data_IF_431996398022
#
_entry.id   IF_431996398022
#
_cell.length_a   1.000
_cell.length_b   1.000
_cell.length_c   1.000
_cell.angle_alpha   90.00
_cell.angle_beta   90.00
_cell.angle_gamma   90.00
#
_symmetry.space_group_name_H-M   'P 1'
#
loop_
_entity.id
_entity.type
_entity.pdbx_description
1 polymer ?
#
# COMPACT_ATOMS: atom_id res chain seq x y z
N UNK A 1 -10.59 25.66 -5.51
CA UNK A 1 -9.28 25.77 -4.66
C UNK A 1 -9.68 25.82 -3.14
N UNK A 2 -10.75 26.63 -2.59
CA UNK A 2 -11.01 26.74 -1.28
C UNK A 2 -11.61 26.11 -0.36
N UNK A 3 -12.25 25.16 -0.81
CA UNK A 3 -12.90 23.65 -0.65
C UNK A 3 -11.63 22.63 0.05
N UNK A 4 -10.76 22.87 -0.78
CA UNK A 4 -9.20 22.04 -0.73
C UNK A 4 -8.70 22.53 0.67
N UNK A 5 -8.63 24.38 0.51
CA UNK A 5 -7.31 24.83 1.36
C UNK A 5 -8.54 24.49 2.97
N UNK A 6 -9.99 24.08 2.74
CA UNK A 6 -10.54 24.38 3.99
C UNK A 6 -10.52 22.63 4.50
N UNK A 7 -10.34 21.39 3.56
CA UNK A 7 -10.02 20.47 3.95
C UNK A 7 -8.80 20.00 4.39
N UNK A 8 -7.78 20.47 3.81
CA UNK A 8 -5.83 20.26 4.39
C UNK A 8 -6.30 21.10 5.90
N UNK A 9 -6.89 22.14 6.14
CA UNK A 9 -6.73 22.72 7.45
C UNK A 9 -7.51 21.82 8.73
N UNK A 10 -8.50 21.39 8.28
CA UNK A 10 -9.53 20.62 8.83
C UNK A 10 -8.77 19.02 9.27
N UNK A 11 -8.03 18.16 8.48
CA UNK A 11 -7.57 17.67 8.33
C UNK A 11 -6.26 17.08 9.52
N UNK A 12 -5.28 18.79 8.99
CA UNK A 12 -4.13 19.11 9.89
C UNK A 12 -4.62 19.30 11.55
N UNK A 13 -5.81 19.52 11.75
CA UNK A 13 -6.03 19.55 13.27
C UNK A 13 -6.87 18.48 13.81
N UNK A 14 -7.66 17.84 12.08
CA UNK A 14 -7.79 16.78 13.06
C UNK A 14 -6.93 15.84 13.66
N UNK A 15 -5.70 15.67 12.80
CA UNK A 15 -5.07 14.74 13.49
C UNK A 15 -3.78 15.23 14.14
N UNK A 16 -3.48 16.37 14.64
CA UNK A 16 -2.96 16.90 15.74
C UNK A 16 -4.16 16.58 16.96
N UNK A 17 -5.01 16.68 16.93
CA UNK A 17 -6.39 16.53 18.17
C UNK A 17 -5.99 14.76 18.44
N UNK A 18 -6.04 14.23 17.12
CA UNK A 18 -6.09 12.45 17.53
C UNK A 18 -4.51 12.44 17.73
N UNK A 19 -3.48 12.87 17.83
CA UNK A 19 -2.14 12.51 18.40
C UNK A 19 -2.41 12.77 19.71
N UNK A 20 -2.89 13.57 19.87
CA UNK A 20 -2.64 14.37 21.66
C UNK A 20 -4.04 13.27 22.44
N UNK A 21 -5.14 13.05 21.44
CA UNK A 21 -6.04 12.33 22.61
C UNK A 21 -5.22 10.78 22.57
N UNK A 22 -4.28 10.01 21.55
CA UNK A 22 -3.75 8.61 21.78
C UNK A 22 -2.83 8.63 22.48
N UNK A 23 -2.23 9.83 22.84
CA UNK A 23 -1.23 9.91 23.50
C UNK A 23 -1.63 10.12 24.94
N UNK A 24 -2.89 10.76 25.45
CA UNK A 24 -3.90 10.86 26.43
C UNK A 24 -4.08 9.32 26.82
N UNK A 25 -4.58 8.11 26.20
CA UNK A 25 -4.89 7.30 26.22
C UNK A 25 -4.17 5.89 26.70
N UNK A 26 -2.86 6.32 26.01
CA UNK A 26 -1.56 5.61 25.58
C UNK A 26 -0.19 6.22 25.22
N UNK A 27 0.74 6.45 26.78
CA UNK A 27 1.72 7.39 26.87
C UNK A 27 2.79 6.71 26.07
N UNK A 28 2.71 5.70 26.48
CA UNK A 28 3.87 4.53 25.40
C UNK A 28 4.26 4.76 24.12
N UNK A 29 3.04 4.76 23.62
CA UNK A 29 2.53 4.66 21.93
C UNK A 29 4.35 5.56 21.52
N UNK A 30 5.26 5.14 20.83
CA UNK A 30 5.97 6.05 20.16
C UNK A 30 5.29 6.59 19.30
N UNK A 31 6.33 7.83 19.15
CA UNK A 31 5.79 8.94 18.17
C UNK A 31 6.33 8.99 17.13
N UNK A 32 7.44 7.95 16.61
CA UNK A 32 7.87 7.64 15.14
C UNK A 32 6.51 7.32 14.22
N UNK A 33 5.78 6.31 14.88
CA UNK A 33 4.64 5.89 14.04
C UNK A 33 3.41 6.82 13.69
N UNK A 34 3.25 7.62 14.68
CA UNK A 34 1.92 8.63 14.74
C UNK A 34 2.67 9.80 13.76
N UNK A 35 3.72 10.17 13.41
CA UNK A 35 3.94 11.20 12.74
C UNK A 35 4.39 10.54 11.61
N UNK A 36 5.10 9.13 11.39
CA UNK A 36 4.57 8.77 9.78
C UNK A 36 3.11 8.02 9.42
N UNK A 37 2.09 7.89 9.94
CA UNK A 37 1.00 8.16 10.09
C UNK A 37 0.26 9.18 9.26
N UNK A 38 0.64 10.23 9.79
CA UNK A 38 0.20 11.32 9.79
C UNK A 38 0.69 12.26 8.41
N UNK A 39 1.74 11.82 8.14
CA UNK A 39 2.81 12.27 6.86
C UNK A 39 1.70 11.49 5.59
N UNK A 40 1.72 9.88 5.73
CA UNK A 40 0.93 8.99 4.86
C UNK A 40 -0.67 9.27 4.48
N UNK A 41 -1.60 9.85 5.90
CA UNK A 41 -2.76 10.59 5.91
C UNK A 41 -2.95 12.09 4.62
N UNK A 42 -1.90 13.25 4.89
CA UNK A 42 -1.49 13.92 4.38
C UNK A 42 -1.75 13.87 2.50
N UNK A 43 -0.55 12.90 2.47
CA UNK A 43 -0.31 12.30 1.28
C UNK A 43 -1.65 11.53 0.34
N UNK A 44 -2.15 10.76 0.97
CA UNK A 44 -3.48 10.41 0.79
C UNK A 44 -4.84 11.31 0.45
N UNK A 45 -4.72 12.27 1.20
CA UNK A 45 -5.51 13.80 0.96
C UNK A 45 -5.39 14.52 -0.54
N UNK A 46 -4.15 14.42 -0.62
CA UNK A 46 -3.18 14.98 -1.50
C UNK A 46 -3.56 14.06 -2.80
N UNK A 47 -3.41 13.16 -3.04
CA UNK A 47 -3.42 12.40 -3.86
C UNK A 47 -5.81 11.81 -4.79
N UNK A 48 -6.23 12.07 -2.95
CA UNK A 48 -7.42 11.88 -3.44
C UNK A 48 -7.72 13.19 -3.99
N UNK A 49 -7.35 15.01 -3.57
CA UNK A 49 -7.94 16.07 -3.91
C UNK A 49 -7.30 15.71 -5.75
N UNK A 50 -6.38 15.25 -5.82
CA UNK A 50 -6.04 15.00 -7.30
C UNK A 50 -6.46 14.73 -7.81
N UNK A 51 -6.82 13.09 -7.48
CA UNK A 51 -7.98 12.33 -8.32
C UNK A 51 -9.06 13.14 -8.36
N UNK A 52 -9.68 13.24 -7.46
CA UNK A 52 -11.14 14.18 -7.23
C UNK A 52 -11.40 15.28 -8.58
N UNK A 53 -10.16 15.58 -8.06
CA UNK A 53 -10.10 17.30 -9.50
C UNK A 53 -9.61 16.89 -10.64
N UNK A 54 -9.10 15.89 -10.91
CA UNK A 54 -9.18 15.12 -12.35
C UNK A 54 -10.31 13.89 -13.16
N UNK A 55 -11.27 13.84 -12.08
CA UNK A 55 -12.54 13.12 -11.94
C UNK A 55 -13.54 14.06 -12.73
N UNK A 56 -13.27 15.17 -12.52
CA UNK A 56 -14.34 16.58 -12.84
C UNK A 56 -13.71 17.45 -14.25
N UNK A 57 -13.07 17.13 -14.48
CA UNK A 57 -11.96 17.90 -15.29
C UNK A 57 -12.18 16.61 -16.44
N UNK A 58 -13.23 16.67 -17.50
CA UNK A 58 -13.03 15.75 -18.42
C UNK A 58 -11.79 15.79 -18.87
N UNK A 59 -10.55 14.44 -18.02
CA UNK A 59 -10.00 13.96 -18.58
C UNK A 59 -9.64 12.82 -19.68
N UNK A 60 -10.26 13.37 -20.98
CA UNK A 60 -9.50 12.20 -21.72
C UNK A 60 -8.27 12.12 -21.51
N UNK A 61 -8.20 10.81 -20.79
CA UNK A 61 -7.08 9.83 -20.88
C UNK A 61 -7.33 9.14 -22.56
N UNK A 62 -6.09 9.17 -23.13
CA UNK A 62 -6.15 9.07 -24.18
C UNK A 62 -6.87 7.12 -24.14
N UNK A 63 -8.05 6.86 -24.91
CA UNK A 63 -8.96 5.42 -24.58
C UNK A 63 -7.91 4.80 -24.50
N UNK A 64 -7.07 4.26 -23.15
CA UNK A 64 -6.46 3.41 -22.72
C UNK A 64 -6.72 1.72 -23.41
N UNK A 65 -5.99 1.81 -24.58
CA UNK A 65 -6.45 0.39 -24.81
C UNK A 65 -7.07 -0.29 -24.00
N UNK A 66 -7.85 -1.13 -24.13
CA UNK A 66 -8.61 -2.12 -23.52
C UNK A 66 -8.07 -3.04 -22.87
N UNK A 67 -7.23 -3.70 -23.53
CA UNK A 67 -6.33 -4.78 -23.51
C UNK A 67 -4.73 -3.83 -22.21
N UNK A 68 -4.46 -2.53 -21.91
CA UNK A 68 -4.01 -2.52 -21.12
C UNK A 68 -4.45 -2.00 -20.36
N UNK A 69 -5.49 -1.59 -19.94
CA UNK A 69 -6.13 -1.66 -19.07
C UNK A 69 -6.42 -3.16 -17.84
N UNK A 70 -6.51 -4.39 -18.78
CA UNK A 70 -6.56 -5.60 -18.38
C UNK A 70 -5.60 -5.81 -17.96
N UNK A 71 -4.48 -6.03 -18.67
CA UNK A 71 -2.88 -5.80 -18.46
C UNK A 71 -2.38 -5.05 -17.00
N UNK A 72 -3.11 -3.73 -16.98
CA UNK A 72 -2.55 -3.27 -14.94
C UNK A 72 -3.64 -4.01 -14.56
N UNK A 73 -4.64 -4.16 -14.11
CA UNK A 73 -5.17 -4.80 -13.41
C UNK A 73 -4.87 -6.45 -13.10
N UNK A 74 -4.58 -6.89 -14.03
CA UNK A 74 -3.70 -8.26 -14.11
C UNK A 74 -2.51 -7.87 -13.23
N UNK A 75 -1.51 -7.52 -13.34
CA UNK A 75 -0.64 -7.20 -12.80
C UNK A 75 -0.48 -6.38 -11.34
N UNK A 76 -1.57 -5.68 -11.03
CA UNK A 76 -1.58 -4.77 -9.97
C UNK A 76 -2.38 -6.18 -9.06
N UNK A 77 -3.19 -7.03 -9.44
CA UNK A 77 -4.23 -8.06 -8.53
C UNK A 77 -3.12 -8.95 -8.37
N UNK A 78 -1.99 -9.32 -9.45
CA UNK A 78 -0.31 -10.22 -8.49
C UNK A 78 0.09 -10.01 -7.50
N UNK A 79 0.11 -8.10 -8.14
CA UNK A 79 1.08 -7.52 -6.87
C UNK A 79 0.40 -7.91 -5.65
N UNK A 80 -0.60 -7.57 -5.52
CA UNK A 80 -1.18 -7.63 -4.50
C UNK A 80 -1.49 -9.31 -3.51
N UNK A 81 -1.94 -10.09 -4.54
CA UNK A 81 -1.73 -11.69 -4.30
C UNK A 81 -0.15 -11.75 -3.44
N UNK A 82 0.85 -11.47 -4.50
CA UNK A 82 2.21 -11.51 -3.87
C UNK A 82 2.57 -11.03 -2.60
N UNK A 83 2.09 -9.76 -1.88
CA UNK A 83 2.22 -9.03 -0.84
C UNK A 83 1.51 -10.05 0.38
N UNK A 84 0.42 -10.54 -0.19
CA UNK A 84 -0.06 -11.12 1.14
C UNK A 84 0.78 -12.45 1.00
N UNK A 85 0.68 -13.29 0.08
CA UNK A 85 1.85 -14.53 0.59
C UNK A 85 3.30 -13.99 1.34
N UNK A 86 3.73 -12.80 0.67
CA UNK A 86 4.93 -12.13 1.32
C UNK A 86 4.65 -12.04 3.13
N UNK A 87 3.37 -11.63 3.88
CA UNK A 87 3.36 -11.37 5.25
C UNK A 87 3.05 -12.60 5.71
N UNK A 88 2.40 -13.38 4.99
CA UNK A 88 1.67 -14.86 5.69
C UNK A 88 3.21 -15.59 6.08
N UNK A 89 4.16 -15.59 4.87
CA UNK A 89 5.23 -15.95 4.87
C UNK A 89 5.93 -15.60 6.02
N UNK A 90 6.20 -14.21 6.15
CA UNK A 90 7.03 -13.48 7.42
C UNK A 90 6.63 -14.02 8.51
N UNK A 91 4.91 -13.91 9.04
CA UNK A 91 4.15 -14.47 10.11
C UNK A 91 4.85 -15.93 10.81
N UNK A 92 4.57 -16.46 9.75
CA UNK A 92 4.76 -18.40 10.01
C UNK A 92 6.54 -18.72 9.96
N UNK A 93 7.22 -17.90 9.41
CA UNK A 93 8.60 -18.31 9.61
C UNK A 93 9.38 -17.28 10.42
N UNK A 94 8.78 -16.13 11.22
CA UNK A 94 8.84 -15.59 12.47
C UNK A 94 8.22 -16.06 13.53
N UNK A 95 7.17 -16.87 13.64
CA UNK A 95 6.69 -18.16 14.41
C UNK A 95 7.20 -19.07 14.88
N UNK A 96 8.38 -19.65 13.89
CA UNK A 96 9.28 -21.17 13.88
C UNK A 96 10.19 -21.12 14.32
N UNK A 97 10.33 -19.71 13.91
CA UNK A 97 12.25 -19.70 14.77
C UNK A 97 11.73 -18.92 16.23
N UNK A 98 10.90 -19.02 16.76
CA UNK A 98 10.85 -18.41 17.97
C UNK A 98 10.61 -16.84 18.53
N UNK A 99 9.90 -16.48 17.84
CA UNK A 99 9.70 -14.92 17.19
C UNK A 99 10.70 -14.20 17.36
N UNK A 100 12.10 -14.20 16.64
CA UNK A 100 12.84 -13.68 15.99
C UNK A 100 12.50 -12.86 14.89
N UNK A 101 12.66 -11.30 14.56
CA UNK A 101 12.76 -10.79 13.61
C UNK A 101 13.64 -11.19 12.63
N UNK A 102 12.88 -11.67 11.73
CA UNK A 102 14.12 -11.83 10.39
C UNK A 102 13.93 -10.48 9.61
N UNK A 103 15.35 -10.21 9.54
CA UNK A 103 15.21 -9.41 8.02
C UNK A 103 14.44 -8.97 7.04
N UNK A 104 13.88 -7.92 6.66
CA UNK A 104 12.92 -8.07 5.59
C UNK A 104 13.77 -8.21 3.97
N UNK A 105 14.99 -8.11 3.70
CA UNK A 105 15.67 -8.58 2.66
C UNK A 105 15.73 -10.18 2.51
N UNK A 106 15.86 -10.83 3.74
CA UNK A 106 15.92 -12.16 2.93
C UNK A 106 14.85 -13.44 2.89
N UNK A 107 13.47 -12.68 3.46
CA UNK A 107 12.33 -13.12 3.31
C UNK A 107 11.81 -12.90 1.86
N UNK A 108 12.14 -11.48 1.54
CA UNK A 108 11.82 -10.92 -0.16
C UNK A 108 12.73 -11.45 -0.76
N UNK A 109 13.94 -12.02 -0.65
CA UNK A 109 14.30 -13.06 -1.83
C UNK A 109 14.08 -14.36 -1.76
N UNK A 110 13.54 -15.01 -0.67
CA UNK A 110 13.03 -16.42 -0.69
C UNK A 110 11.45 -16.04 -1.36
N UNK A 111 10.76 -15.25 -1.15
CA UNK A 111 9.09 -14.97 -1.77
C UNK A 111 9.47 -14.87 -3.00
N UNK A 112 9.93 -13.86 -3.19
CA UNK A 112 10.34 -13.44 -4.80
C UNK A 112 10.81 -15.17 -5.42
N UNK A 113 12.20 -15.39 -5.18
CA UNK A 113 12.13 -16.65 -5.67
C UNK A 113 11.21 -18.36 -5.96
N UNK A 114 10.32 -18.25 -4.82
CA UNK A 114 9.29 -19.15 -5.17
C UNK A 114 8.44 -18.21 -6.08
N UNK A 115 7.73 -17.19 -5.87
CA UNK A 115 7.16 -16.19 -6.77
C UNK A 115 7.67 -16.59 -8.22
N UNK A 116 8.67 -16.53 -8.27
CA UNK A 116 9.20 -16.71 -10.24
C UNK A 116 9.17 -17.96 -10.52
N UNK A 117 9.72 -18.76 -9.63
CA UNK A 117 9.84 -20.22 -9.80
C UNK A 117 7.91 -21.25 -10.03
N UNK A 118 7.02 -20.17 -9.53
CA UNK A 118 5.46 -20.53 -9.45
C UNK A 118 4.98 -19.88 -11.12
N UNK A 119 5.60 -18.56 -11.54
CA UNK A 119 5.52 -18.00 -12.85
C UNK A 119 6.08 -19.10 -13.56
N UNK A 120 7.39 -19.37 -13.67
CA UNK A 120 7.67 -20.22 -14.31
C UNK A 120 7.09 -21.16 -14.20
N UNK A 121 6.73 -22.41 -13.92
CA UNK A 121 5.40 -23.51 -13.67
C UNK A 121 4.35 -23.19 -14.54
N UNK A 122 3.87 -21.98 -14.29
CA UNK A 122 2.81 -21.64 -14.98
C UNK A 122 2.81 -21.48 -16.13
N UNK A 123 3.88 -20.92 -16.81
CA UNK A 123 3.95 -20.44 -17.93
C UNK A 123 4.64 -22.00 -18.73
N UNK A 124 5.25 -22.77 -18.28
CA UNK A 124 5.42 -24.77 -18.58
C UNK A 124 4.50 -25.36 -18.80
N UNK A 125 3.21 -24.67 -17.72
CA UNK A 125 1.70 -25.96 -17.60
C UNK A 125 0.77 -25.59 -18.80
N UNK A 126 1.39 -24.32 -19.42
CA UNK A 126 0.63 -24.22 -21.03
C UNK A 126 -0.70 -23.23 -20.63
N UNK A 127 -0.89 -22.23 -19.61
CA UNK A 127 -1.57 -20.76 -20.16
C UNK A 127 -0.77 -19.64 -20.70
N UNK A 128 -1.03 -19.88 -21.48
CA UNK A 128 -0.42 -18.79 -22.50
C UNK A 128 -1.40 -17.52 -22.44
N UNK A 129 -0.66 -16.42 -21.96
CA UNK A 129 -0.97 -15.05 -21.71
C UNK A 129 -2.86 -14.95 -21.46
#
# INVERSE_FOLDING_TARGET
MENAKKLYIGAFFGLLLGDVFVRIMNPAIPILPLVVSNVLAIVFLTVYVYYKKRKYIKEEFPDLDERVNENIKKHVNVSFIFAFILLIVYIIASKAIGRITIPISEIFIVCSSLFAGSLIVGVMKGKRA
#
